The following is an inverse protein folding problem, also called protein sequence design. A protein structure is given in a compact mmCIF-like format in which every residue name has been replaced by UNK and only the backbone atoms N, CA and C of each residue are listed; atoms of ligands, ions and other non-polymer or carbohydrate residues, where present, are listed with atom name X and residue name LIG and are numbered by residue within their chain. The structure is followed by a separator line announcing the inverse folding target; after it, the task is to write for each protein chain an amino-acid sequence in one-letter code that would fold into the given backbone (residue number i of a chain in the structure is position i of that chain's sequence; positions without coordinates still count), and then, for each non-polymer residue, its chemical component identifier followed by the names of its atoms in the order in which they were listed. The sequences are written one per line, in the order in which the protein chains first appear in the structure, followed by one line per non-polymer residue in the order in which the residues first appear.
data_IF_176422165797
#
_entry.id   IF_176422165797
#
_cell.length_a   1.000
_cell.length_b   1.000
_cell.length_c   1.000
_cell.angle_alpha   90.00
_cell.angle_beta   90.00
_cell.angle_gamma   90.00
#
_symmetry.space_group_name_H-M   'P 1'
#
loop_
_entity.id
_entity.type
_entity.pdbx_description
1 polymer ?
#
# COMPACT_ATOMS: atom_id res chain seq x y z
N UNK A 1 11.74 -21.87 -63.50
CA UNK A 1 11.82 -21.35 -62.36
C UNK A 1 10.87 -21.32 -61.51
N UNK A 2 10.31 -22.10 -61.05
CA UNK A 2 9.03 -22.24 -60.55
C UNK A 2 9.46 -21.51 -58.77
N UNK A 3 8.46 -20.32 -59.04
CA UNK A 3 8.38 -19.69 -57.47
C UNK A 3 7.71 -20.73 -56.75
N UNK A 4 8.17 -21.18 -56.12
CA UNK A 4 7.78 -21.81 -54.92
C UNK A 4 7.21 -21.14 -53.46
N UNK A 5 6.02 -20.93 -53.91
CA UNK A 5 4.82 -20.09 -53.03
C UNK A 5 5.59 -21.16 -51.55
N UNK A 6 6.18 -20.32 -50.63
CA UNK A 6 6.54 -20.69 -49.00
C UNK A 6 5.11 -20.99 -48.78
N UNK A 7 4.24 -22.19 -48.86
CA UNK A 7 3.52 -22.14 -48.20
C UNK A 7 2.76 -21.86 -46.55
N UNK A 8 1.79 -21.56 -46.45
CA UNK A 8 0.85 -20.47 -45.88
C UNK A 8 1.29 -21.84 -44.41
N UNK A 9 2.42 -21.05 -43.63
CA UNK A 9 2.39 -21.20 -42.21
C UNK A 9 0.75 -21.79 -41.78
N UNK A 10 0.93 -23.37 -41.59
CA UNK A 10 -0.55 -24.20 -41.45
C UNK A 10 -0.86 -23.30 -40.35
N UNK A 11 -1.80 -22.65 -40.19
CA UNK A 11 -2.66 -21.82 -39.01
C UNK A 11 -2.64 -22.71 -38.39
N UNK A 12 -2.16 -22.24 -36.82
CA UNK A 12 -2.66 -23.72 -35.42
C UNK A 12 -3.95 -23.13 -35.24
N UNK A 13 -4.15 -24.06 -34.97
CA UNK A 13 -5.97 -24.08 -34.69
C UNK A 13 -6.03 -23.36 -33.20
N UNK A 14 -7.02 -22.51 -33.72
CA UNK A 14 -8.03 -21.50 -32.52
C UNK A 14 -7.42 -22.52 -30.91
N UNK A 15 -7.44 -23.67 -30.62
CA UNK A 15 -7.47 -24.49 -29.73
C UNK A 15 -6.06 -24.43 -29.26
N UNK A 16 -5.00 -24.34 -29.90
CA UNK A 16 -3.72 -24.46 -29.90
C UNK A 16 -3.44 -23.42 -29.22
N UNK A 17 -3.94 -22.33 -29.58
CA UNK A 17 -3.63 -20.54 -29.66
C UNK A 17 -4.02 -20.33 -28.12
N UNK A 18 -5.25 -21.14 -27.75
CA UNK A 18 -5.71 -21.16 -26.44
C UNK A 18 -5.30 -21.56 -25.70
N UNK A 19 -4.69 -22.44 -26.01
CA UNK A 19 -3.68 -23.34 -24.73
C UNK A 19 -2.25 -22.91 -24.30
N UNK A 20 -1.81 -22.44 -25.50
CA UNK A 20 -0.59 -21.00 -25.55
C UNK A 20 -1.38 -20.23 -24.43
N UNK A 21 -1.93 -19.56 -24.83
CA UNK A 21 -2.21 -18.17 -24.01
C UNK A 21 -2.47 -18.28 -22.65
N UNK A 22 -3.22 -19.36 -22.05
CA UNK A 22 -3.63 -19.81 -20.89
C UNK A 22 -2.00 -20.12 -20.26
N UNK A 23 -1.26 -20.20 -20.65
CA UNK A 23 0.05 -20.44 -19.83
C UNK A 23 0.84 -19.29 -19.68
N UNK A 24 0.57 -17.83 -20.09
CA UNK A 24 1.32 -17.17 -19.67
C UNK A 24 0.67 -16.40 -18.75
N UNK A 25 1.63 -15.43 -18.32
CA UNK A 25 1.21 -14.08 -17.56
C UNK A 25 0.64 -13.29 -17.97
N UNK A 26 0.06 -12.17 -17.14
CA UNK A 26 -0.58 -11.47 -17.42
C UNK A 26 -0.54 -10.21 -18.29
N UNK A 27 1.09 -10.08 -18.44
CA UNK A 27 1.92 -8.79 -18.97
C UNK A 27 2.13 -9.67 -20.55
N UNK A 28 2.77 -10.48 -20.48
CA UNK A 28 2.73 -11.58 -21.66
C UNK A 28 1.31 -11.72 -22.64
N UNK A 29 0.41 -12.21 -22.05
CA UNK A 29 -0.77 -12.42 -21.86
C UNK A 29 -1.37 -11.06 -23.42
N UNK A 30 -1.38 -9.64 -22.15
CA UNK A 30 -1.26 -8.23 -23.27
C UNK A 30 -1.08 -7.96 -24.19
N UNK A 31 0.41 -8.31 -24.03
CA UNK A 31 1.38 -8.17 -25.08
C UNK A 31 1.10 -8.98 -26.65
N UNK A 32 0.72 -10.24 -25.87
CA UNK A 32 -0.04 -11.09 -27.08
C UNK A 32 -1.26 -10.62 -28.17
N UNK A 33 -1.84 -9.79 -27.25
CA UNK A 33 -3.05 -9.52 -27.69
C UNK A 33 -3.24 -8.20 -28.76
N UNK A 34 -2.19 -7.60 -28.86
CA UNK A 34 -1.49 -6.83 -29.65
C UNK A 34 -0.72 -7.49 -30.89
N UNK A 35 -0.20 -8.71 -30.24
CA UNK A 35 0.31 -9.07 -31.70
C UNK A 35 -0.45 -8.77 -33.36
N UNK A 36 -1.58 -10.12 -33.21
CA UNK A 36 -2.80 -10.49 -34.06
C UNK A 36 -4.25 -10.17 -33.71
N UNK A 37 -4.63 -10.54 -34.90
CA UNK A 37 -6.85 -10.46 -34.50
C UNK A 37 -6.92 -11.34 -33.58
N UNK A 38 -6.43 -12.94 -34.13
CA UNK A 38 -6.62 -14.25 -33.55
C UNK A 38 -6.35 -14.16 -31.90
N UNK A 39 -5.53 -13.70 -31.58
CA UNK A 39 -5.26 -13.44 -30.20
C UNK A 39 -5.58 -12.31 -29.10
N UNK A 40 -5.61 -11.54 -30.47
CA UNK A 40 -6.62 -9.98 -29.76
C UNK A 40 -7.92 -10.26 -29.48
N UNK A 41 -8.99 -11.50 -30.25
CA UNK A 41 -10.23 -11.95 -29.95
C UNK A 41 -9.74 -13.20 -28.89
N UNK A 42 -9.17 -14.15 -28.51
CA UNK A 42 -9.14 -15.05 -27.68
C UNK A 42 -8.52 -14.08 -26.21
N UNK A 43 -7.75 -13.47 -26.51
CA UNK A 43 -7.75 -12.08 -25.22
C UNK A 43 -8.91 -11.64 -24.65
N UNK A 44 -9.72 -11.67 -25.14
CA UNK A 44 -10.96 -11.24 -24.24
C UNK A 44 -11.74 -12.25 -23.90
N UNK A 45 -11.31 -13.77 -23.81
CA UNK A 45 -12.03 -14.48 -22.80
C UNK A 45 -11.20 -14.31 -21.06
N UNK A 46 -12.47 -13.82 -20.18
CA UNK A 46 -12.29 -13.33 -18.83
C UNK A 46 -11.75 -14.99 -18.02
N UNK A 47 -12.01 -15.96 -18.62
CA UNK A 47 -11.51 -17.39 -18.08
C UNK A 47 -9.80 -16.71 -18.32
N UNK A 48 -9.08 -16.42 -19.45
CA UNK A 48 -7.22 -16.38 -19.36
C UNK A 48 -7.36 -15.42 -18.62
N UNK A 49 -8.18 -14.42 -17.62
CA UNK A 49 -7.65 -13.28 -16.95
C UNK A 49 -8.32 -13.62 -15.49
N UNK A 50 -8.85 -14.81 -15.49
CA UNK A 50 -9.36 -15.46 -14.08
C UNK A 50 -8.59 -16.09 -13.72
N UNK A 51 -7.88 -16.89 -14.56
CA UNK A 51 -6.68 -17.78 -14.18
C UNK A 51 -5.07 -16.82 -13.87
N UNK A 52 -5.34 -15.68 -14.61
CA UNK A 52 -4.08 -15.09 -14.39
C UNK A 52 -4.00 -14.15 -13.24
N UNK A 53 -5.64 -13.77 -13.16
CA UNK A 53 -5.59 -12.98 -11.08
C UNK A 53 -5.64 -13.91 -10.00
N UNK A 54 -6.15 -15.35 -10.10
CA UNK A 54 -5.41 -16.37 -9.20
C UNK A 54 -4.49 -17.03 -9.29
N UNK A 55 -3.52 -16.91 -10.03
CA UNK A 55 -2.15 -16.83 -9.99
C UNK A 55 -1.26 -15.75 -9.32
N UNK A 56 -1.77 -14.54 -9.82
CA UNK A 56 -1.22 -13.31 -8.90
C UNK A 56 -1.90 -12.69 -7.26
N UNK A 57 -2.98 -13.11 -7.27
CA UNK A 57 -3.83 -12.83 -6.04
C UNK A 57 -4.52 -14.29 -5.50
N UNK A 58 -3.70 -14.83 -4.10
CA UNK A 58 -5.05 -16.11 -4.24
C UNK A 58 -6.41 -15.72 -3.47
N UNK A 59 -6.94 -14.55 -3.12
CA UNK A 59 -7.52 -13.80 -2.78
C UNK A 59 -8.73 -13.61 -3.22
N UNK A 60 -8.42 -13.86 -5.01
CA UNK A 60 -9.30 -13.86 -5.87
C UNK A 60 -9.92 -15.58 -6.38
N UNK A 61 -9.52 -16.53 -6.21
CA UNK A 61 -9.74 -17.85 -5.95
C UNK A 61 -11.50 -17.81 -4.99
N UNK A 62 -11.46 -17.22 -4.31
CA UNK A 62 -12.62 -16.67 -3.33
C UNK A 62 -14.45 -16.69 -4.29
N UNK A 63 -15.62 -17.53 -3.84
CA UNK A 63 -16.69 -16.98 -5.06
C UNK A 63 -17.43 -15.70 -4.74
N UNK A 64 -17.40 -15.30 -3.42
CA UNK A 64 -17.45 -13.97 -3.18
C UNK A 64 -16.52 -12.88 -3.28
N UNK A 65 -15.35 -12.81 -3.81
CA UNK A 65 -14.53 -12.47 -4.30
C UNK A 65 -15.05 -12.15 -5.96
N UNK A 66 -15.45 -13.96 -7.05
CA UNK A 66 -14.89 -13.58 -8.07
C UNK A 66 -16.24 -12.73 -7.95
N UNK A 67 -17.43 -13.00 -7.67
CA UNK A 67 -18.69 -12.16 -7.87
C UNK A 67 -18.76 -10.78 -7.85
N UNK A 68 -17.94 -10.12 -6.62
CA UNK A 68 -17.15 -8.42 -6.76
C UNK A 68 -16.63 -8.68 -7.78
N UNK A 69 -15.68 -9.01 -8.61
CA UNK A 69 -15.04 -8.57 -9.74
C UNK A 69 -15.91 -8.46 -10.67
N UNK A 70 -16.51 -10.10 -10.83
CA UNK A 70 -17.42 -9.50 -11.77
C UNK A 70 -18.27 -8.33 -12.17
N UNK A 71 -18.70 -7.95 -10.76
CA UNK A 71 -19.74 -6.64 -10.81
C UNK A 71 -19.27 -5.56 -11.07
N UNK A 72 -17.42 -5.60 -10.87
CA UNK A 72 -16.72 -4.15 -11.24
C UNK A 72 -16.20 -3.92 -12.40
N UNK A 73 -16.47 -5.37 -13.58
CA UNK A 73 -15.94 -4.95 -14.99
C UNK A 73 -15.02 -6.66 -15.32
N UNK A 74 -15.62 -7.16 -14.66
CA UNK A 74 -14.66 -8.62 -14.92
C UNK A 74 -12.93 -9.13 -14.57
N UNK A 75 -12.35 -9.97 -14.42
CA UNK A 75 -11.24 -10.04 -14.25
C UNK A 75 -9.88 -9.61 -15.30
N UNK A 76 -10.42 -9.44 -16.68
CA UNK A 76 -9.84 -8.26 -17.69
C UNK A 76 -9.17 -7.15 -17.08
N UNK A 77 -10.67 -6.28 -16.77
CA UNK A 77 -10.31 -4.85 -16.10
C UNK A 77 -10.01 -5.06 -14.78
N UNK A 78 -9.91 -5.91 -14.03
CA UNK A 78 -9.63 -5.81 -12.56
C UNK A 78 -8.07 -6.04 -12.32
N UNK A 79 -7.50 -6.85 -13.77
CA UNK A 79 -5.87 -7.07 -13.71
C UNK A 79 -5.05 -6.23 -13.99
N UNK A 80 -5.96 -4.99 -15.30
CA UNK A 80 -5.62 -3.96 -15.48
C UNK A 80 -4.92 -2.89 -15.09
N UNK A 81 -6.61 -2.71 -13.54
CA UNK A 81 -6.28 -1.79 -13.11
C UNK A 81 -5.74 -1.86 -11.74
N UNK A 82 -4.97 -3.07 -11.28
CA UNK A 82 -4.61 -3.33 -9.99
C UNK A 82 -2.71 -4.20 -10.30
N UNK A 83 -2.80 -4.81 -11.60
CA UNK A 83 -1.48 -5.27 -11.72
C UNK A 83 -0.46 -3.85 -11.53
N UNK A 84 -0.62 -2.66 -12.60
CA UNK A 84 0.28 -1.36 -12.94
C UNK A 84 0.15 -0.73 -11.30
N UNK A 85 1.54 0.17 -11.01
CA UNK A 85 1.40 0.89 -9.11
C UNK A 85 0.89 2.06 -9.23
N UNK A 86 0.66 2.82 -8.16
CA UNK A 86 0.33 3.99 -8.14
C UNK A 86 1.54 4.87 -8.36
N UNK A 87 1.66 5.68 -9.55
CA UNK A 87 2.69 6.82 -9.40
C UNK A 87 1.97 8.29 -9.29
N UNK A 88 2.62 9.30 -8.58
CA UNK A 88 2.51 10.51 -8.09
C UNK A 88 3.86 11.26 -8.53
N UNK A 89 3.55 12.04 -9.42
CA UNK A 89 4.50 13.15 -10.07
C UNK A 89 4.23 14.56 -9.86
N UNK A 90 3.04 14.45 -9.54
CA UNK A 90 2.56 16.08 -8.98
C UNK A 90 2.89 16.38 -7.94
N UNK A 91 3.92 16.05 -6.51
CA UNK A 91 4.50 16.49 -5.74
C UNK A 91 4.68 17.92 -5.79
N UNK A 92 4.10 18.50 -4.37
CA UNK A 92 4.14 20.00 -4.85
C UNK A 92 5.44 20.57 -4.07
N UNK A 93 6.91 20.80 -4.82
CA UNK A 93 7.53 21.43 -4.64
C UNK A 93 7.77 22.76 -3.89
N UNK A 94 7.79 22.72 -2.59
CA UNK A 94 7.64 23.67 -1.42
C UNK A 94 7.18 24.91 -1.38
N UNK A 95 5.73 24.53 -1.58
CA UNK A 95 4.57 25.51 -1.33
C UNK A 95 4.10 25.06 -0.45
N UNK A 96 4.18 24.45 0.93
CA UNK A 96 3.27 24.52 1.72
C UNK A 96 3.71 25.99 2.42
N UNK A 97 3.23 26.61 1.71
CA UNK A 97 3.55 28.75 2.82
C UNK A 97 3.23 28.67 4.11
N UNK A 98 4.11 28.59 4.68
CA UNK A 98 4.41 28.99 5.87
C UNK A 98 3.51 29.92 6.84
N UNK A 99 2.20 30.63 5.43
CA UNK A 99 1.73 31.64 6.33
C UNK A 99 0.12 31.13 6.44
N UNK A 100 -0.51 30.38 6.58
CA UNK A 100 -1.89 30.29 6.99
C UNK A 100 -1.48 30.50 8.69
N UNK A 101 -1.93 31.80 9.16
CA UNK A 101 -2.63 32.26 10.54
C UNK A 101 -3.42 30.64 10.50
N UNK A 102 -3.37 30.05 11.33
CA UNK A 102 -5.01 29.19 12.02
C UNK A 102 -5.95 30.17 11.95
N UNK A 103 -6.79 29.78 11.54
CA UNK A 103 -8.49 30.90 11.89
C UNK A 103 -8.54 31.23 12.87
N UNK A 104 -8.12 31.33 13.72
CA UNK A 104 -8.14 31.85 15.13
C UNK A 104 -9.82 31.87 14.67
N UNK A 105 -10.81 30.97 15.08
CA UNK A 105 -12.22 31.02 14.46
C UNK A 105 -12.68 30.63 13.09
N UNK A 106 -12.63 29.65 12.95
CA UNK A 106 -13.85 29.04 12.45
C UNK A 106 -14.91 29.13 13.20
N UNK A 107 -15.57 30.30 12.43
CA UNK A 107 -17.17 30.00 13.46
C UNK A 107 -17.74 29.08 12.67
N UNK A 108 -18.18 27.77 13.41
CA UNK A 108 -19.19 26.81 13.19
C UNK A 108 -20.55 28.04 12.80
N UNK A 109 -21.18 28.07 11.79
CA UNK A 109 -21.61 27.44 11.02
C UNK A 109 -22.55 27.64 9.53
N UNK A 110 -21.21 28.26 8.77
CA UNK A 110 -21.24 28.95 7.80
C UNK A 110 -20.63 28.49 6.41
N UNK A 111 -19.61 27.04 6.46
CA UNK A 111 -19.52 25.89 5.69
C UNK A 111 -20.27 25.29 4.64
N UNK A 112 -21.59 25.40 5.02
CA UNK A 112 -22.91 25.03 4.75
C UNK A 112 -23.44 25.62 3.57
N UNK A 113 -23.01 25.79 2.13
CA UNK A 113 -23.26 26.10 1.06
C UNK A 113 -22.79 25.99 0.32
N UNK A 114 -23.16 25.15 -0.92
CA UNK A 114 -22.34 24.43 -2.21
C UNK A 114 -21.30 23.17 -1.96
N UNK A 115 -22.15 21.75 -1.71
CA UNK A 115 -21.80 20.69 -2.77
C UNK A 115 -22.86 19.86 -2.85
N UNK A 116 -23.81 19.97 -4.16
CA UNK A 116 -24.74 18.68 -3.99
C UNK A 116 -23.93 17.87 -4.57
N UNK A 117 -22.85 17.31 -4.84
CA UNK A 117 -21.88 16.23 -5.24
C UNK A 117 -21.42 15.15 -4.13
N UNK A 118 -22.29 15.38 -2.68
CA UNK A 118 -21.63 14.38 -2.22
C UNK A 118 -22.55 13.26 -1.97
N UNK A 119 -21.89 12.59 -3.22
CA UNK A 119 -22.74 10.85 -3.57
C UNK A 119 -22.17 10.30 -1.93
N UNK A 120 -22.48 10.03 -1.26
CA UNK A 120 -22.09 9.75 0.08
C UNK A 120 -20.88 8.21 -0.19
N UNK A 121 -19.50 9.07 0.18
CA UNK A 121 -18.92 7.65 0.46
C UNK A 121 -18.77 6.69 1.40
N UNK A 122 -19.49 5.70 1.23
CA UNK A 122 -19.09 5.17 2.64
C UNK A 122 -18.04 4.17 3.08
N UNK A 123 -18.19 3.78 4.08
CA UNK A 123 -16.95 2.61 4.19
C UNK A 123 -16.87 1.70 3.79
N UNK A 124 -18.45 1.01 4.05
CA UNK A 124 -18.62 -0.65 3.23
C UNK A 124 -19.22 -0.31 1.91
N UNK A 125 -18.89 0.43 1.19
CA UNK A 125 -18.24 0.73 -0.41
C UNK A 125 -16.85 -0.12 -0.68
N UNK A 126 -16.22 0.12 0.30
CA UNK A 126 -14.92 -0.28 0.23
C UNK A 126 -14.39 -1.58 0.52
N UNK A 127 -13.74 -1.93 -0.31
CA UNK A 127 -12.88 -3.69 -0.11
C UNK A 127 -11.76 -3.96 -0.25
N UNK A 128 -11.05 -4.28 0.78
CA UNK A 128 -9.79 -4.99 1.03
C UNK A 128 -9.13 -6.22 0.29
N UNK A 129 -8.46 -6.57 -0.55
CA UNK A 129 -7.96 -7.51 -0.73
C UNK A 129 -6.10 -8.07 -0.74
N UNK A 130 -6.04 -8.60 -0.10
CA UNK A 130 -4.86 -8.74 0.72
C UNK A 130 -4.07 -9.93 0.79
N UNK A 131 -3.22 -9.91 0.06
CA UNK A 131 -2.26 -11.37 -0.35
C UNK A 131 -0.73 -11.12 0.18
N UNK A 132 -0.18 -11.67 0.62
CA UNK A 132 1.11 -11.60 1.00
C UNK A 132 1.41 -13.07 0.06
N UNK A 133 3.15 -12.87 -0.37
CA UNK A 133 3.67 -14.04 -0.95
C UNK A 133 5.29 -13.94 -0.06
N UNK A 134 5.73 -15.35 -0.19
CA UNK A 134 7.41 -15.34 -0.41
C UNK A 134 7.76 -15.92 -1.13
N UNK A 135 8.55 -15.26 -2.45
CA UNK A 135 8.85 -16.27 -3.62
C UNK A 135 7.62 -16.69 -4.53
N UNK A 136 7.53 -17.82 -4.56
CA UNK A 136 6.27 -17.93 -5.60
C UNK A 136 5.56 -18.36 -4.61
N UNK A 137 5.10 -18.68 -3.52
CA UNK A 137 3.89 -19.90 -1.94
C UNK A 137 3.77 -18.30 -1.56
N UNK A 138 2.16 -18.38 -1.56
CA UNK A 138 1.08 -17.55 -0.86
C UNK A 138 0.94 -17.97 0.67
N UNK A 139 1.86 -17.22 1.53
CA UNK A 139 1.32 -16.92 3.44
C UNK A 139 0.55 -16.45 3.86
N UNK A 140 -0.04 -15.25 3.48
CA UNK A 140 -1.18 -14.39 3.88
C UNK A 140 -2.51 -14.39 2.66
N UNK A 141 -3.59 -14.63 3.06
CA UNK A 141 -4.65 -14.05 1.76
C UNK A 141 -5.62 -13.85 2.65
N UNK A 142 -6.00 -12.47 2.82
CA UNK A 142 -7.40 -12.10 3.22
C UNK A 142 -8.37 -11.05 2.32
N UNK A 143 -9.79 -11.13 2.99
CA UNK A 143 -10.44 -10.01 2.37
C UNK A 143 -11.30 -9.74 3.08
N UNK A 144 -11.26 -8.20 3.86
CA UNK A 144 -11.52 -7.17 3.88
C UNK A 144 -13.21 -6.60 3.50
N UNK A 145 -14.44 -6.83 3.84
CA UNK A 145 -15.34 -6.21 3.27
C UNK A 145 -15.75 -5.11 4.28
N UNK A 146 -15.64 -3.75 3.64
CA UNK A 146 -15.66 -2.32 4.22
C UNK A 146 -14.46 -2.17 5.44
N UNK A 147 -14.81 -0.84 5.88
CA UNK A 147 -13.36 -0.73 6.95
C UNK A 147 -13.65 -1.40 8.09
N UNK A 148 -12.78 -1.60 8.96
CA UNK A 148 -12.88 -2.26 10.46
C UNK A 148 -13.37 -1.18 11.17
N UNK A 149 -13.91 -1.36 11.93
CA UNK A 149 -14.49 -0.21 12.95
C UNK A 149 -15.14 0.49 12.63
N UNK A 150 -15.53 0.86 11.44
CA UNK A 150 -15.98 1.95 10.84
C UNK A 150 -17.96 1.68 11.69
N UNK A 151 -18.33 0.41 11.54
CA UNK A 151 -20.25 0.51 12.39
C UNK A 151 -20.52 0.91 13.73
N UNK A 152 -19.30 0.99 14.29
CA UNK A 152 -19.44 2.10 15.60
C UNK A 152 -20.31 2.99 15.80
N UNK A 153 -21.62 2.93 16.47
CA UNK A 153 -22.34 4.28 16.93
C UNK A 153 -21.49 5.23 17.20
N UNK A 154 -22.23 6.22 16.82
CA UNK A 154 -22.05 7.54 16.54
C UNK A 154 -20.92 8.09 15.47
N UNK A 155 -20.64 7.47 14.36
CA UNK A 155 -19.19 7.91 13.74
C UNK A 155 -18.10 7.97 13.53
N UNK A 156 -17.72 7.52 15.13
CA UNK A 156 -16.58 8.13 15.49
C UNK A 156 -15.03 7.83 14.58
N UNK A 157 -15.08 6.95 13.52
CA UNK A 157 -14.31 7.05 12.79
C UNK A 157 -13.86 7.64 11.91
N UNK A 158 -14.85 8.82 11.83
CA UNK A 158 -14.80 9.67 10.73
C UNK A 158 -13.52 10.97 11.05
N UNK A 159 -13.59 11.14 12.96
CA UNK A 159 -12.52 11.76 13.53
C UNK A 159 -11.55 10.71 13.53
N UNK A 160 -11.53 9.73 13.81
CA UNK A 160 -10.33 8.81 14.40
C UNK A 160 -8.98 8.91 13.11
N UNK A 161 -7.69 8.67 13.92
CA UNK A 161 -6.81 8.32 12.98
C UNK A 161 -7.31 7.14 12.15
N UNK A 162 -6.81 6.97 11.04
CA UNK A 162 -6.77 6.17 9.78
C UNK A 162 -5.76 4.71 10.12
N UNK A 163 -6.41 3.75 10.53
CA UNK A 163 -5.94 2.59 10.43
C UNK A 163 -6.53 1.21 10.82
N UNK A 164 -6.02 0.69 9.63
CA UNK A 164 -6.69 -0.93 9.24
C UNK A 164 -5.95 -1.88 9.90
N UNK A 165 -5.96 -3.13 10.81
CA UNK A 165 -5.07 -3.76 11.42
C UNK A 165 -5.57 -5.37 11.08
N UNK A 166 -4.48 -5.84 10.65
CA UNK A 166 -5.66 -7.56 9.69
C UNK A 166 -5.20 -8.64 10.82
N UNK A 167 -3.62 -8.28 11.41
CA UNK A 167 -3.25 -9.59 11.89
C UNK A 167 -4.29 -9.50 13.82
N UNK A 168 -4.04 -8.45 14.27
CA UNK A 168 -5.36 -8.15 15.59
C UNK A 168 -6.94 -8.48 15.70
N UNK A 169 -6.92 -8.13 14.02
CA UNK A 169 -8.86 -8.22 13.70
C UNK A 169 -8.90 -9.68 13.72
N UNK A 170 -7.97 -10.77 13.60
CA UNK A 170 -8.17 -12.14 13.56
C UNK A 170 -8.29 -12.82 15.31
N UNK A 171 -7.63 -12.02 15.91
CA UNK A 171 -7.67 -12.29 17.61
C UNK A 171 -8.75 -11.74 18.19
N UNK A 172 -9.48 -11.23 17.64
CA UNK A 172 -10.49 -10.52 18.07
C UNK A 172 -11.92 -11.21 17.90
N UNK A 173 -12.13 -11.95 16.61
CA UNK A 173 -12.53 -12.76 15.85
C UNK A 173 -13.28 -14.23 16.38
N UNK A 174 -12.90 -15.11 17.10
CA UNK A 174 -12.43 -16.19 17.39
C UNK A 174 -12.28 -17.10 16.96
N UNK A 175 -11.59 -17.07 15.54
CA UNK A 175 -11.96 -18.22 14.45
C UNK A 175 -10.50 -18.82 14.69
N UNK A 176 -10.16 -19.85 14.49
CA UNK A 176 -8.83 -20.53 14.84
C UNK A 176 -7.43 -19.90 14.39
N UNK A 177 -6.63 -19.96 14.95
CA UNK A 177 -5.37 -19.67 14.54
C UNK A 177 -4.69 -20.20 13.39
N UNK A 178 -4.77 -19.17 12.44
CA UNK A 178 -3.65 -19.57 11.13
C UNK A 178 -2.58 -18.77 11.42
N UNK A 179 -2.04 -19.18 12.44
CA UNK A 179 -0.98 -18.29 12.87
C UNK A 179 0.15 -18.69 11.49
N UNK A 180 0.31 -17.27 10.74
CA UNK A 180 0.93 -17.24 9.57
C UNK A 180 2.84 -17.12 9.90
N UNK A 181 3.02 -18.58 9.87
CA UNK A 181 4.54 -18.38 10.31
C UNK A 181 5.44 -18.98 8.76
N UNK A 182 6.67 -18.70 8.95
CA UNK A 182 7.33 -18.99 7.75
C UNK A 182 8.95 -20.12 8.43
N UNK A 183 8.97 -20.99 7.78
CA UNK A 183 10.32 -21.73 8.43
C UNK A 183 11.14 -22.03 7.44
N UNK A 184 12.02 -22.73 7.37
CA UNK A 184 13.42 -23.01 6.86
C UNK A 184 12.89 -23.94 5.35
N UNK A 185 11.73 -24.92 5.48
CA UNK A 185 11.23 -25.62 4.74
C UNK A 185 10.44 -24.34 3.28
N UNK A 186 10.43 -23.48 4.07
CA UNK A 186 9.53 -21.88 2.79
C UNK A 186 10.47 -21.45 1.81
N UNK A 187 11.81 -22.22 2.20
CA UNK A 187 13.14 -22.05 1.67
C UNK A 187 14.04 -20.30 2.43
N UNK A 188 13.29 -20.14 3.27
CA UNK A 188 14.05 -19.30 4.38
C UNK A 188 15.45 -19.95 4.85
N UNK A 189 17.08 -18.67 4.40
CA UNK A 189 18.06 -19.12 5.16
C UNK A 189 17.88 -19.49 6.57
N UNK A 190 18.59 -20.77 6.76
CA UNK A 190 18.93 -21.44 8.49
C UNK A 190 20.09 -20.22 9.01
N UNK A 191 19.05 -19.47 10.03
CA UNK A 191 20.11 -19.25 11.15
C UNK A 191 20.52 -19.75 12.38
N UNK A 192 21.59 -19.75 12.60
CA UNK A 192 22.06 -20.42 14.15
C UNK A 192 21.89 -19.67 14.87
N UNK A 193 22.23 -18.32 14.98
CA UNK A 193 22.22 -16.93 16.23
C UNK A 193 21.50 -15.93 15.69
N UNK A 194 21.16 -15.14 16.20
CA UNK A 194 20.21 -13.61 15.76
C UNK A 194 21.53 -12.91 15.73
N UNK A 195 22.75 -13.27 16.31
CA UNK A 195 23.87 -12.42 16.72
C UNK A 195 24.33 -12.26 15.40
N UNK A 196 24.72 -13.59 14.89
CA UNK A 196 25.36 -13.64 13.17
C UNK A 196 24.69 -13.25 12.69
N UNK A 197 22.99 -13.52 12.38
CA UNK A 197 22.67 -12.39 11.58
C UNK A 197 22.16 -11.22 11.83
N UNK A 198 22.68 -10.37 12.77
CA UNK A 198 23.15 -8.73 12.88
C UNK A 198 24.21 -8.88 12.12
N UNK A 199 25.02 -9.48 12.14
CA UNK A 199 26.64 -9.21 11.13
C UNK A 199 26.50 -9.44 9.60
N UNK A 200 25.47 -10.32 9.27
CA UNK A 200 25.74 -11.31 7.90
C UNK A 200 24.14 -10.22 7.24
N UNK A 201 23.47 -9.89 7.92
CA UNK A 201 22.16 -9.38 7.19
C UNK A 201 21.90 -10.68 6.35
N UNK A 202 21.73 -11.80 6.35
CA UNK A 202 21.06 -12.74 5.12
C UNK A 202 19.71 -13.08 5.09
N UNK A 203 19.34 -13.10 6.84
CA UNK A 203 17.88 -13.81 6.48
C UNK A 203 17.26 -12.71 6.20
N UNK A 204 17.46 -11.01 6.98
CA UNK A 204 16.97 -9.86 6.14
C UNK A 204 16.71 -9.66 4.91
N UNK A 205 18.13 -9.62 4.32
CA UNK A 205 18.08 -9.64 2.84
C UNK A 205 17.28 -10.32 2.15
N UNK A 206 17.14 -11.74 2.07
CA UNK A 206 16.53 -12.99 1.42
C UNK A 206 14.85 -12.61 1.96
N UNK A 207 14.31 -12.41 3.11
CA UNK A 207 13.38 -11.70 3.47
C UNK A 207 12.84 -10.81 2.43
N UNK A 208 13.24 -9.49 2.73
CA UNK A 208 13.20 -8.71 1.89
C UNK A 208 12.82 -8.67 0.37
N UNK A 209 14.26 -9.45 0.07
CA UNK A 209 14.07 -9.92 -1.47
C UNK A 209 13.17 -10.74 -1.88
N UNK A 210 12.32 -11.56 -1.24
CA UNK A 210 11.67 -12.83 -1.32
C UNK A 210 10.10 -12.10 -1.32
N UNK A 211 9.92 -11.33 0.14
CA UNK A 211 8.46 -11.20 0.11
C UNK A 211 8.05 -9.71 -1.19
N UNK A 212 6.73 -10.49 -1.47
CA UNK A 212 5.74 -9.59 -2.19
C UNK A 212 4.52 -9.28 -1.14
N UNK A 213 3.89 -7.89 -1.40
CA UNK A 213 2.76 -7.34 -0.63
C UNK A 213 1.85 -7.00 -1.65
N UNK A 214 0.71 -7.62 -2.26
CA UNK A 214 -0.63 -6.89 -2.74
C UNK A 214 -1.80 -6.13 -1.76
N UNK A 215 -2.21 -5.44 -1.96
CA UNK A 215 -2.82 -4.29 -0.63
C UNK A 215 -4.02 -3.26 -1.90
N UNK A 216 -4.84 -4.72 -2.59
CA UNK A 216 -5.79 -3.56 -3.71
C UNK A 216 -7.13 -3.60 -2.73
N UNK A 217 -7.69 -2.46 -3.38
CA UNK A 217 -8.39 -1.33 -2.64
C UNK A 217 -9.42 -1.80 -3.85
N UNK A 218 -11.12 -1.90 -3.49
CA UNK A 218 -11.62 -2.18 -4.85
C UNK A 218 -12.94 -1.16 -4.14
N UNK A 219 -13.28 0.13 -4.61
CA UNK A 219 -14.68 0.50 -4.30
C UNK A 219 -15.92 0.06 -5.48
N UNK A 220 -16.87 -0.70 -4.56
CA UNK A 220 -18.06 -1.30 -5.44
C UNK A 220 -18.89 -0.16 -6.33
N UNK A 221 -19.06 0.78 -5.54
CA UNK A 221 -19.86 2.31 -6.40
C UNK A 221 -19.35 2.76 -7.23
N UNK A 222 -17.96 2.99 -7.50
CA UNK A 222 -17.14 3.38 -8.73
C UNK A 222 -16.86 2.67 -9.59
N UNK A 223 -16.64 1.20 -9.42
CA UNK A 223 -16.42 0.06 -9.95
C UNK A 223 -15.65 0.33 -10.61
N UNK A 224 -14.08 0.63 -9.50
CA UNK A 224 -12.85 0.91 -9.79
C UNK A 224 -12.03 -0.11 -8.91
N UNK A 225 -10.88 -0.59 -9.10
CA UNK A 225 -9.91 -1.03 -8.01
C UNK A 225 -8.59 -0.13 -8.33
N UNK A 226 -7.43 -0.38 -7.57
CA UNK A 226 -6.01 -0.55 -7.70
C UNK A 226 -5.47 -1.16 -6.31
N UNK A 227 -4.13 -1.43 -6.69
CA UNK A 227 -3.09 -1.50 -5.84
C UNK A 227 -2.03 -0.52 -5.20
N UNK A 228 -2.77 -0.31 -3.47
CA UNK A 228 -2.15 0.60 -3.06
C UNK A 228 -0.16 0.20 -2.35
N UNK A 229 0.35 -1.38 -2.35
CA UNK A 229 1.30 -1.88 -2.22
C UNK A 229 2.02 -1.78 -3.19
N UNK A 230 3.61 -1.46 -3.13
CA UNK A 230 4.90 -1.35 -4.00
C UNK A 230 4.99 -2.46 -4.28
N UNK A 231 4.46 -3.64 -4.08
CA UNK A 231 4.88 -5.28 -4.40
C UNK A 231 5.99 -5.18 -3.61
N UNK A 232 7.06 -4.47 -3.76
CA UNK A 232 8.00 -4.64 -2.74
C UNK A 232 8.52 -3.91 -1.80
N UNK A 233 9.43 -4.54 -1.06
CA UNK A 233 9.30 -3.70 0.22
C UNK A 233 10.54 -2.10 0.24
N UNK A 234 9.80 -1.03 0.30
CA UNK A 234 10.23 0.49 -0.31
C UNK A 234 11.28 0.75 0.82
N UNK A 235 11.64 0.03 2.12
CA UNK A 235 12.14 0.08 2.91
C UNK A 235 11.81 -1.00 4.62
N UNK A 236 12.50 -0.75 5.23
CA UNK A 236 12.48 -1.58 6.66
C UNK A 236 13.51 -1.53 7.62
N UNK A 237 13.28 -2.27 8.53
CA UNK A 237 14.09 -1.77 9.79
C UNK A 237 14.22 -3.17 10.01
N UNK A 238 16.00 -3.55 10.40
CA UNK A 238 15.66 -5.15 10.65
C UNK A 238 15.76 -5.33 12.41
N UNK A 239 16.13 -4.49 12.97
CA UNK A 239 15.57 -4.34 14.50
C UNK A 239 14.72 -3.30 15.39
N UNK A 240 13.73 -3.32 15.45
CA UNK A 240 12.39 -2.85 16.33
C UNK A 240 12.06 -3.17 17.08
N UNK A 241 11.84 -2.70 18.13
CA UNK A 241 12.54 -2.19 19.38
C UNK A 241 13.68 -3.41 20.00
N UNK A 242 12.96 -4.75 19.79
CA UNK A 242 13.51 -6.11 19.77
C UNK A 242 14.55 -6.78 18.82
N UNK A 243 15.83 -7.36 19.12
CA UNK A 243 16.29 -7.70 18.04
C UNK A 243 15.96 -8.84 17.53
N UNK A 244 14.58 -9.55 18.15
CA UNK A 244 14.12 -10.48 17.01
C UNK A 244 12.90 -10.27 16.18
N UNK A 245 12.60 -8.87 15.67
CA UNK A 245 11.44 -8.46 14.77
C UNK A 245 12.02 -7.46 13.55
N UNK A 246 11.67 -7.89 12.45
CA UNK A 246 11.40 -7.41 11.33
C UNK A 246 10.41 -6.42 11.21
N UNK A 247 10.57 -5.21 10.62
CA UNK A 247 9.90 -4.61 10.27
C UNK A 247 10.11 -4.03 8.82
N UNK A 248 9.04 -4.35 7.87
CA UNK A 248 9.10 -3.91 6.23
C UNK A 248 8.14 -2.89 5.84
N UNK A 249 8.49 -1.90 5.32
CA UNK A 249 7.56 -0.74 4.72
C UNK A 249 6.95 -1.03 3.26
N UNK A 250 5.79 -1.16 3.14
CA UNK A 250 5.46 -0.88 1.46
C UNK A 250 4.46 0.44 1.14
N UNK A 251 4.11 0.64 0.50
CA UNK A 251 2.87 1.75 0.22
C UNK A 251 3.73 2.59 -1.25
N UNK A 252 2.50 3.61 -1.50
CA UNK A 252 2.19 4.39 -2.46
C UNK A 252 1.93 5.94 -2.04
N UNK A 253 2.18 6.63 -2.83
CA UNK A 253 2.28 8.12 -3.00
C UNK A 253 0.68 8.25 -3.15
N UNK A 254 -0.44 9.30 -2.77
CA UNK A 254 -1.83 9.06 -3.27
C UNK A 254 -1.93 10.84 -3.19
N UNK A 255 -2.76 10.96 -4.55
CA UNK A 255 -3.17 12.37 -4.33
C UNK A 255 -4.15 12.65 -3.24
N UNK A 256 -4.18 13.84 -3.04
CA UNK A 256 -5.47 14.69 -2.25
C UNK A 256 -5.52 15.90 -2.18
N UNK A 257 -5.99 16.11 -3.62
CA UNK A 257 -6.14 17.23 -4.32
C UNK A 257 -7.97 17.58 -3.72
N UNK A 258 -7.47 18.63 -3.34
CA UNK A 258 -9.00 19.44 -2.52
C UNK A 258 -9.52 19.14 -1.33
N UNK A 259 -8.39 17.90 -0.96
CA UNK A 259 -8.90 17.16 0.30
C UNK A 259 -8.12 17.72 1.72
N UNK A 260 -6.86 17.97 1.18
CA UNK A 260 -5.56 18.22 2.45
C UNK A 260 -4.96 19.12 1.98
N UNK A 261 -4.42 20.59 2.72
CA UNK A 261 -3.43 21.40 2.25
C UNK A 261 -2.19 21.00 1.30
N UNK A 262 -1.37 20.40 1.82
CA UNK A 262 -0.24 19.78 1.04
C UNK A 262 -0.41 18.61 -0.07
N UNK A 263 -1.93 18.72 -0.42
CA UNK A 263 -2.59 17.78 -1.50
C UNK A 263 -1.50 16.02 -1.94
N UNK A 264 -1.27 15.65 -1.33
CA UNK A 264 -0.49 14.64 -1.30
C UNK A 264 -0.80 13.53 -0.01
N UNK A 265 -0.50 12.06 0.47
CA UNK A 265 -0.64 11.54 1.38
C UNK A 265 -0.26 10.33 1.36
N UNK A 266 1.23 9.87 2.13
CA UNK A 266 1.66 8.87 2.27
C UNK A 266 0.77 7.67 2.84
N UNK A 267 0.03 6.26 1.22
CA UNK A 267 -0.37 5.06 2.06
C UNK A 267 1.09 4.33 2.77
N UNK A 268 1.36 4.03 3.81
CA UNK A 268 2.16 3.04 4.47
C UNK A 268 1.44 1.99 4.67
N UNK A 269 1.87 1.05 4.23
CA UNK A 269 2.14 -0.86 4.70
C UNK A 269 2.50 -1.16 5.61
N UNK A 270 2.69 -1.33 6.80
CA UNK A 270 3.32 -2.05 7.69
C UNK A 270 3.23 -3.90 7.68
N UNK A 271 4.83 -4.56 7.63
CA UNK A 271 4.86 -6.04 7.80
C UNK A 271 5.53 -5.84 8.81
N UNK A 272 5.01 -7.11 10.16
CA UNK A 272 6.21 -7.13 10.91
C UNK A 272 5.87 -8.59 11.30
N UNK A 273 7.60 -9.20 11.34
CA UNK A 273 7.68 -10.48 11.36
C UNK A 273 8.65 -10.86 12.68
N UNK A 274 8.21 -11.77 13.35
CA UNK A 274 9.18 -11.89 14.63
C UNK A 274 10.01 -12.99 14.37
N UNK A 275 10.66 -13.10 15.32
CA UNK A 275 11.32 -14.86 15.35
C UNK A 275 11.05 -15.23 16.31
N UNK A 276 10.23 -16.31 16.27
CA UNK A 276 10.10 -17.42 17.17
C UNK A 276 10.91 -17.95 17.96
N UNK A 277 11.66 -19.12 17.11
CA UNK A 277 12.80 -20.12 17.47
C UNK A 277 14.14 -19.91 16.52
N UNK A 278 15.26 -19.92 18.15
CA UNK A 278 16.34 -19.80 17.11
C UNK A 278 17.16 -20.42 18.38
N UNK A 279 17.53 -21.88 18.52
CA UNK A 279 18.28 -22.65 19.44
C UNK A 279 18.13 -24.05 19.45
N UNK A 280 19.54 -24.86 19.24
CA UNK A 280 19.54 -26.36 19.45
C UNK A 280 19.50 -27.59 18.56
N UNK A 281 20.40 -28.43 18.32
CA UNK A 281 20.34 -29.39 17.42
C UNK A 281 19.72 -29.42 16.67
N UNK A 282 19.48 -29.41 15.11
CA UNK A 282 18.31 -29.59 14.34
C UNK A 282 17.04 -28.44 14.29
N UNK A 283 17.20 -27.54 14.96
CA UNK A 283 15.50 -26.80 14.96
C UNK A 283 16.18 -25.24 13.75
N UNK A 284 15.04 -25.32 12.79
CA UNK A 284 14.92 -24.52 11.91
C UNK A 284 14.16 -23.37 12.01
N UNK A 285 14.58 -22.25 11.78
CA UNK A 285 14.60 -20.85 11.80
C UNK A 285 12.81 -20.29 11.65
N UNK A 286 12.16 -20.11 12.10
CA UNK A 286 10.79 -19.65 11.93
C UNK A 286 10.08 -18.02 12.92
N UNK A 287 9.54 -17.98 11.36
CA UNK A 287 9.16 -16.61 11.67
C UNK A 287 7.61 -16.41 11.49
N UNK A 288 7.38 -15.65 12.41
CA UNK A 288 5.28 -15.24 13.00
C UNK A 288 5.04 -13.79 12.49
N UNK A 289 4.59 -13.80 11.49
CA UNK A 289 3.71 -12.37 11.01
C UNK A 289 2.92 -12.02 12.46
N UNK A 290 3.26 -11.24 12.98
CA UNK A 290 3.26 -10.00 14.16
C UNK A 290 1.78 -9.12 14.05
N UNK A 291 2.49 -8.36 12.30
CA UNK A 291 1.43 -7.18 12.67
C UNK A 291 1.33 -6.89 10.73
N UNK A 292 0.31 -6.90 10.17
CA UNK A 292 -0.07 -6.55 8.65
C UNK A 292 -0.49 -5.07 8.65
N UNK A 293 -0.78 -4.21 8.94
CA UNK A 293 -1.46 -2.85 8.75
C UNK A 293 -1.14 -1.62 7.56
N UNK A 294 -2.23 -0.87 7.44
CA UNK A 294 -2.24 0.36 6.43
C UNK A 294 -2.63 1.24 7.19
N UNK A 295 -2.28 2.37 7.30
CA UNK A 295 -2.35 3.98 7.80
C UNK A 295 -1.87 5.02 6.29
N UNK A 296 -2.58 6.04 6.92
CA UNK A 296 -2.49 7.08 6.32
C UNK A 296 -2.14 8.10 6.33
N UNK A 297 -1.16 9.00 5.85
CA UNK A 297 -0.27 9.99 6.37
C UNK A 297 -0.15 11.12 5.66
N UNK A 298 -0.49 12.91 6.11
CA UNK A 298 0.09 13.96 5.58
C UNK A 298 1.52 13.87 5.18
N UNK A 299 1.50 15.11 4.82
CA UNK A 299 2.95 15.26 4.10
C UNK A 299 3.72 16.06 5.58
N UNK A 300 3.12 16.30 6.76
CA UNK A 300 3.40 16.57 8.31
C UNK A 300 3.83 15.84 8.84
N UNK A 301 3.42 14.28 8.68
CA UNK A 301 3.47 13.37 9.31
C UNK A 301 2.24 12.54 10.40
N UNK A 302 1.47 13.64 9.83
CA UNK A 302 -0.21 13.50 11.25
C UNK A 302 -0.33 12.22 10.24
N UNK A 303 -1.55 11.78 11.32
CA UNK A 303 -2.33 10.91 10.29
C UNK A 303 -3.66 11.20 10.16
N UNK A 304 -3.88 10.44 8.71
CA UNK A 304 -5.51 11.21 8.18
C UNK A 304 -6.34 10.84 8.80
N UNK A 305 -7.78 11.29 9.21
CA UNK A 305 -8.96 11.30 9.63
C UNK A 305 -9.70 10.15 8.98
N UNK A 306 -10.98 8.85 9.31
CA UNK A 306 -11.49 8.14 8.77
C UNK A 306 -11.98 8.96 7.42
N UNK A 307 -12.83 9.80 7.61
CA UNK A 307 -13.44 10.67 6.45
C UNK A 307 -12.72 11.63 5.41
N UNK A 308 -11.79 12.29 5.42
CA UNK A 308 -10.37 12.38 4.89
C UNK A 308 -10.01 11.08 3.56
N UNK A 309 -9.91 10.11 4.89
CA UNK A 309 -8.87 8.78 4.37
C UNK A 309 -9.53 8.09 2.97
N UNK A 310 -11.29 8.49 3.36
CA UNK A 310 -12.22 7.60 2.36
C UNK A 310 -12.39 8.16 0.84
N UNK A 311 -12.00 9.74 0.93
CA UNK A 311 -11.76 10.59 0.09
C UNK A 311 -10.45 10.18 -0.73
N UNK A 312 -9.30 10.36 0.01
CA UNK A 312 -8.12 10.04 -0.54
C UNK A 312 -7.97 8.28 -1.00
N UNK A 313 -8.17 7.52 -0.71
CA UNK A 313 -8.80 6.19 -1.19
C UNK A 313 -9.57 6.56 -2.80
N UNK A 314 -10.69 6.74 -2.54
CA UNK A 314 -11.51 7.24 -3.77
C UNK A 314 -10.23 7.81 -4.96
N UNK A 315 -9.80 8.97 -4.68
CA UNK A 315 -8.78 9.85 -5.02
C UNK A 315 -7.65 8.68 -6.32
N UNK A 316 -7.29 8.08 -5.03
CA UNK A 316 -6.24 7.19 -5.21
C UNK A 316 -6.57 6.02 -6.51
N UNK A 317 -7.72 5.78 -6.35
CA UNK A 317 -8.60 4.78 -7.43
C UNK A 317 -8.48 5.37 -8.79
N UNK A 318 -8.48 6.84 -8.96
CA UNK A 318 -8.37 7.78 -10.38
C UNK A 318 -6.73 7.74 -10.58
N UNK A 319 -6.17 7.62 -10.27
CA UNK A 319 -4.94 8.03 -10.07
C UNK A 319 -3.93 7.01 -11.00
N UNK A 320 -2.86 8.12 -11.87
CA UNK A 320 -2.05 7.85 -12.85
C UNK A 320 -1.45 6.29 -12.22
N UNK A 321 -1.41 5.19 -12.98
CA UNK A 321 -0.60 4.15 -12.88
C UNK A 321 0.42 3.13 -14.01
N UNK A 322 1.92 3.05 -13.47
CA UNK A 322 2.82 2.67 -14.02
C UNK A 322 3.34 1.09 -14.22
N UNK A 323 3.60 0.41 -14.84
CA UNK A 323 4.23 -1.10 -15.16
C UNK A 323 5.51 -0.86 -14.37
N UNK A 324 6.18 0.30 -14.92
CA UNK A 324 7.37 0.84 -14.50
C UNK A 324 7.81 0.73 -12.99
N UNK A 325 8.40 -0.31 -12.35
CA UNK A 325 9.06 0.03 -11.02
C UNK A 325 10.18 1.39 -11.25
N UNK A 326 10.69 1.51 -11.48
CA UNK A 326 11.88 2.88 -11.06
C UNK A 326 11.16 3.93 -10.93
N UNK A 327 9.41 4.45 -11.70
CA UNK A 327 9.09 5.72 -12.09
C UNK A 327 8.49 5.40 -10.50
N UNK A 328 7.82 4.07 -9.87
CA UNK A 328 7.40 4.23 -8.60
C UNK A 328 8.09 4.79 -7.61
N UNK A 329 9.59 4.01 -7.28
CA UNK A 329 10.57 4.67 -6.67
C UNK A 329 11.12 5.87 -6.81
N UNK A 330 10.93 6.47 -7.97
CA UNK A 330 10.79 7.60 -8.04
C UNK A 330 9.98 8.48 -7.20
N UNK A 331 8.80 8.38 -7.80
CA UNK A 331 7.77 9.16 -6.79
C UNK A 331 7.96 8.99 -4.91
N UNK A 332 8.42 7.63 -5.00
CA UNK A 332 8.17 7.57 -3.33
C UNK A 332 9.77 8.38 -2.93
N UNK A 333 10.65 8.74 -3.68
CA UNK A 333 12.30 8.95 -3.20
C UNK A 333 11.60 10.70 -3.15
N UNK A 334 11.01 11.24 -4.36
CA UNK A 334 10.71 12.53 -4.26
C UNK A 334 9.91 12.89 -3.29
N UNK A 335 9.02 12.49 -3.09
CA UNK A 335 7.99 12.82 -1.79
C UNK A 335 8.51 12.43 0.00
N UNK A 336 9.41 11.89 0.03
CA UNK A 336 10.59 11.45 0.92
C UNK A 336 11.71 12.44 1.58
N UNK A 337 12.21 13.07 0.06
CA UNK A 337 12.86 14.03 -0.14
C UNK A 337 12.00 15.37 0.60
N UNK A 338 10.79 15.44 -0.28
CA UNK A 338 10.38 16.94 0.22
C UNK A 338 9.65 16.67 1.58
N UNK A 339 9.60 15.47 2.32
CA UNK A 339 8.78 15.61 3.32
C UNK A 339 9.95 16.13 4.45
N UNK A 340 11.12 15.33 4.21
CA UNK A 340 12.44 15.65 4.80
C UNK A 340 12.99 17.05 5.30
N UNK A 341 12.75 18.12 4.03
CA UNK A 341 12.89 19.30 3.74
C UNK A 341 11.87 20.09 4.70
N UNK A 342 10.39 20.12 4.29
CA UNK A 342 9.66 20.37 5.28
C UNK A 342 9.93 19.79 7.08
N UNK A 343 10.23 18.97 7.80
CA UNK A 343 10.82 18.92 8.71
C UNK A 343 12.01 19.69 9.24
N UNK A 344 13.04 19.46 8.02
CA UNK A 344 13.93 20.36 8.58
C UNK A 344 13.68 21.52 8.87
N UNK A 345 12.91 22.48 7.85
CA UNK A 345 12.38 23.88 8.20
C UNK A 345 11.75 23.84 9.49
N UNK A 346 10.90 22.84 9.59
CA UNK A 346 9.67 22.73 10.30
C UNK A 346 10.69 22.98 11.99
N UNK A 347 11.57 22.11 12.38
CA UNK A 347 12.57 22.00 13.33
C UNK A 347 13.74 23.33 13.16
N UNK A 348 13.56 23.51 11.92
CA UNK A 348 14.86 25.30 12.33
C UNK A 348 13.85 26.45 12.39
N UNK A 349 12.85 26.37 12.54
CA UNK A 349 11.71 27.48 12.51
C UNK A 349 11.38 27.07 14.68
N UNK A 350 11.13 25.66 14.66
CA UNK A 350 11.21 25.88 16.55
C UNK A 350 12.26 26.30 17.36
N UNK A 351 13.15 25.57 16.51
CA UNK A 351 14.80 26.05 17.07
C UNK A 351 14.69 27.55 17.44
N UNK A 352 14.24 28.51 15.95
CA UNK A 352 14.55 29.57 16.60
C UNK A 352 13.63 30.37 17.76
N UNK A 353 11.90 29.81 17.39
CA UNK A 353 11.56 30.03 18.75
C UNK A 353 11.34 29.81 20.21
N UNK A 354 12.23 28.71 20.15
CA UNK A 354 13.16 28.24 21.91
C UNK A 354 13.97 29.56 21.82
N UNK A 355 14.96 29.87 20.87
CA UNK A 355 16.04 30.77 21.04
C UNK A 355 15.26 32.27 21.73
N UNK A 356 14.21 32.60 21.02
CA UNK A 356 13.64 33.50 21.24
C UNK A 356 13.02 33.44 22.56
N UNK A 357 12.12 32.45 22.69
CA UNK A 357 11.57 32.03 24.36
C UNK A 357 12.61 32.01 25.32
N UNK A 358 13.88 31.42 25.13
CA UNK A 358 14.74 31.78 26.21
C UNK A 358 15.26 33.22 26.21
N UNK A 359 15.79 33.79 25.35
CA UNK A 359 16.31 35.10 25.16
C UNK A 359 15.00 36.30 26.14
N UNK A 360 13.71 35.50 26.01
CA UNK A 360 12.72 36.51 26.49
C UNK A 360 12.41 36.39 28.32
N UNK A 361 12.84 34.99 28.23
CA UNK A 361 12.99 34.54 30.16
C UNK A 361 14.19 35.42 30.42
N UNK A 362 15.50 35.15 30.23
CA UNK A 362 16.71 36.00 30.47
C UNK A 362 16.48 37.24 30.64
N UNK A 363 15.52 38.11 29.77
CA UNK A 363 15.09 39.44 30.17
C UNK A 363 14.10 40.26 30.87
N UNK A 364 13.34 39.23 30.69
CA UNK A 364 12.59 38.88 32.10
C UNK A 364 12.93 38.87 33.50
N UNK A 365 13.98 38.41 33.64
CA UNK A 365 14.36 37.74 34.83
C UNK A 365 15.69 38.97 35.36
N UNK A 366 16.29 39.47 34.10
CA UNK A 366 17.09 40.44 34.50
C UNK A 366 16.56 41.84 34.66
N UNK A 367 14.92 42.41 33.98
CA UNK A 367 14.22 43.16 34.46
C UNK A 367 13.90 42.93 36.05
N UNK A 368 13.60 42.11 36.64
CA UNK A 368 12.93 41.37 37.77
C UNK A 368 13.85 41.81 38.87
N UNK A 369 15.01 41.09 38.59
CA UNK A 369 16.47 41.77 39.59
C UNK A 369 16.78 43.22 39.53
N UNK A 370 16.82 43.87 38.03
CA UNK A 370 16.75 45.17 38.62
C UNK A 370 15.45 46.11 38.97
N UNK A 371 14.15 45.68 39.16
CA UNK A 371 13.43 46.23 40.00
C UNK A 371 13.33 46.35 41.42
N UNK A 372 13.61 45.05 41.91
CA UNK A 372 13.89 44.55 43.22
C UNK A 372 14.90 45.11 44.05
N UNK A 373 16.16 45.67 43.12
CA UNK A 373 17.27 46.44 43.51
C UNK A 373 17.05 47.92 43.68
#
# INVERSE_FOLDING_TARGET
MSIVEVGCMASLSSDLFYDILRRLDGATLANASCACATFCTISKEESLWENVCHSLWASTNREDVKSLISSVGGFRKFYADCYPLIVNKDVPVAQCDSYYEYPEEWFEPEYYGYIEDFESILPSDFVSIVDVRYKDKVIYSNVLWGIPDSDGFNGWFYDCPFRIDLVNLSDSNGLPEDEVTLSVEDGLPPIFSIERERKDGKLWRELRDGIRLSWIIVNKKEKQAANLASWSPLGGQRHWPTDRDFLMRFGSILPAKDILPCQVVECILVMKFRVIHTEGEGSQTTLKLTELSMQLKDMGGSHVNGRNSLLVLKEALKSRRSKNYSEVLESCHLYSKAQSELKEEKMRNESRLDRLCIISGIAVFITFWYCIL
#
